data_IF_080759773783
#
_entry.id   IF_080759773783
#
_cell.length_a   1.000
_cell.length_b   1.000
_cell.length_c   1.000
_cell.angle_alpha   90.00
_cell.angle_beta   90.00
_cell.angle_gamma   90.00
#
_symmetry.space_group_name_H-M   'P 1'
#
loop_
_entity.id
_entity.type
_entity.pdbx_description
1 polymer ?
#
# COMPACT_ATOMS: atom_id res chain seq x y z
N UNK A 1 -51.57 20.60 17.42
CA UNK A 1 -50.74 20.22 16.02
C UNK A 1 -49.59 20.11 16.51
N UNK A 2 -48.61 18.92 16.94
CA UNK A 2 -47.58 18.87 17.05
C UNK A 2 -46.55 18.28 16.36
N UNK A 3 -45.41 19.60 16.23
CA UNK A 3 -44.51 19.55 15.43
C UNK A 3 -43.23 18.84 15.57
N UNK A 4 -43.09 17.77 14.52
CA UNK A 4 -41.98 16.85 15.43
C UNK A 4 -40.76 17.60 15.22
N UNK A 5 -39.95 18.28 15.88
CA UNK A 5 -37.89 18.24 15.87
C UNK A 5 -37.31 16.82 15.76
N UNK A 6 -37.23 16.45 14.31
CA UNK A 6 -35.99 15.15 14.36
C UNK A 6 -34.76 15.39 14.83
N UNK A 7 -34.67 14.99 15.84
CA UNK A 7 -32.45 14.74 16.32
C UNK A 7 -32.08 15.15 15.37
N UNK A 8 -30.99 15.88 15.22
CA UNK A 8 -29.81 16.04 14.19
C UNK A 8 -29.12 14.82 14.61
N UNK A 9 -28.67 13.80 14.11
CA UNK A 9 -27.09 13.28 13.74
C UNK A 9 -25.93 13.73 14.31
N UNK A 10 -25.44 13.52 15.37
CA UNK A 10 -23.92 14.44 15.96
C UNK A 10 -23.17 13.62 14.82
N UNK A 11 -22.74 14.75 13.65
CA UNK A 11 -21.71 14.54 12.92
C UNK A 11 -20.49 14.62 14.72
N UNK A 12 -19.91 14.00 14.80
CA UNK A 12 -18.80 13.64 15.39
C UNK A 12 -17.53 14.17 14.62
N UNK A 13 -17.13 15.49 15.03
CA UNK A 13 -15.94 16.15 13.60
C UNK A 13 -14.68 15.31 14.49
N UNK A 14 -14.22 14.46 13.42
CA UNK A 14 -13.22 13.14 13.73
C UNK A 14 -12.09 14.19 14.46
N UNK A 15 -11.42 14.16 15.60
CA UNK A 15 -10.25 15.06 15.96
C UNK A 15 -9.34 14.80 14.60
N UNK A 16 -9.03 15.52 13.87
CA UNK A 16 -7.96 14.82 12.74
C UNK A 16 -6.33 14.26 13.22
N UNK A 17 -6.11 12.88 13.43
CA UNK A 17 -4.75 12.86 13.94
C UNK A 17 -4.17 12.91 13.17
N UNK A 18 -4.62 13.94 12.21
CA UNK A 18 -3.28 14.84 11.11
C UNK A 18 -3.73 16.12 10.83
N UNK A 19 -2.63 16.66 10.34
CA UNK A 19 -3.08 18.15 9.42
C UNK A 19 -1.99 18.02 8.29
N UNK A 20 -2.49 18.57 7.12
CA UNK A 20 -2.20 18.97 5.82
C UNK A 20 -0.92 20.06 5.79
N UNK A 21 0.29 20.04 5.67
CA UNK A 21 1.12 21.36 5.64
C UNK A 21 1.83 21.44 4.51
N UNK A 22 1.83 22.54 4.06
CA UNK A 22 2.87 23.01 2.64
C UNK A 22 4.62 22.39 2.91
N UNK A 23 4.97 21.34 2.17
CA UNK A 23 6.36 20.64 2.11
C UNK A 23 6.86 21.62 0.60
N UNK A 24 8.32 22.44 1.56
CA UNK A 24 8.35 22.94 0.37
C UNK A 24 9.42 21.55 -1.15
N UNK A 25 9.10 21.94 -2.48
CA UNK A 25 9.50 20.94 -3.34
C UNK A 25 8.74 19.81 -3.03
N UNK A 26 7.82 19.34 -2.76
CA UNK A 26 6.90 18.58 -2.49
C UNK A 26 5.57 18.80 -2.62
N UNK A 27 4.84 20.15 -2.31
CA UNK A 27 3.86 20.62 -2.25
C UNK A 27 3.56 20.32 -1.40
N UNK A 28 2.43 19.06 -0.75
CA UNK A 28 1.65 19.19 0.77
C UNK A 28 1.89 17.97 1.13
N UNK A 29 2.17 17.53 2.67
CA UNK A 29 2.36 16.43 3.15
C UNK A 29 1.22 16.33 4.61
N UNK A 30 0.69 15.13 4.77
CA UNK A 30 0.35 15.21 5.86
C UNK A 30 1.12 14.54 7.41
N UNK A 31 1.00 15.56 8.44
CA UNK A 31 1.63 16.06 9.19
C UNK A 31 1.00 15.08 10.76
N UNK A 32 1.66 13.97 11.69
CA UNK A 32 1.01 13.91 12.90
C UNK A 32 0.61 14.91 13.53
N UNK A 33 -0.68 14.95 14.27
CA UNK A 33 -1.15 16.11 15.37
C UNK A 33 -1.09 15.47 16.64
N UNK A 34 -0.46 14.57 16.76
CA UNK A 34 -0.17 13.50 18.12
C UNK A 34 0.16 12.72 17.61
N UNK A 35 0.52 11.64 18.87
CA UNK A 35 1.56 11.05 18.93
C UNK A 35 0.38 9.69 18.87
N UNK A 36 0.92 8.81 17.32
CA UNK A 36 0.16 7.99 16.96
C UNK A 36 0.76 6.04 17.33
N UNK A 37 -0.21 5.24 17.61
CA UNK A 37 0.27 3.60 18.15
C UNK A 37 0.26 2.90 16.73
N UNK A 38 1.20 2.22 16.17
CA UNK A 38 1.29 1.24 15.59
C UNK A 38 0.04 0.38 15.66
N UNK A 39 -0.88 0.46 14.60
CA UNK A 39 -2.40 -0.40 14.37
C UNK A 39 -3.40 1.04 14.33
N UNK A 40 -2.93 2.47 14.56
CA UNK A 40 -4.10 3.61 14.40
C UNK A 40 -4.65 3.45 13.00
N UNK A 41 -5.94 3.32 12.78
CA UNK A 41 -6.33 3.89 11.49
C UNK A 41 -6.25 5.46 11.73
N UNK A 42 -5.89 5.47 10.40
CA UNK A 42 -5.17 7.72 10.38
C UNK A 42 -6.45 7.80 10.05
N UNK A 43 -6.43 7.45 8.72
CA UNK A 43 -8.19 7.50 7.75
C UNK A 43 -8.92 6.58 7.73
N UNK A 44 -10.54 6.67 6.87
CA UNK A 44 -10.69 6.29 6.01
C UNK A 44 -11.64 7.15 5.06
N UNK A 45 -11.63 6.62 3.76
CA UNK A 45 -12.43 7.90 3.02
C UNK A 45 -13.02 7.05 1.91
N UNK A 46 -14.20 7.33 1.53
CA UNK A 46 -14.71 6.79 0.41
C UNK A 46 -14.32 7.53 -0.99
N UNK A 47 -14.17 6.39 -2.14
CA UNK A 47 -13.79 7.21 -3.26
C UNK A 47 -14.93 7.87 -3.99
N UNK A 48 -13.50 9.37 -4.38
CA UNK A 48 -13.93 10.82 -5.35
C UNK A 48 -14.17 10.07 -6.18
N UNK A 49 -13.66 9.36 -7.41
CA UNK A 49 -13.47 8.83 -8.71
C UNK A 49 -13.45 7.52 -8.93
N UNK A 50 -14.24 6.65 -9.37
CA UNK A 50 -13.78 5.60 -9.44
C UNK A 50 -13.84 4.90 -10.78
N UNK A 51 -12.79 4.42 -11.38
CA UNK A 51 -12.66 3.90 -12.84
C UNK A 51 -12.64 2.11 -12.45
N UNK A 52 -13.49 1.13 -12.85
CA UNK A 52 -13.88 -0.35 -12.88
C UNK A 52 -12.85 -1.12 -13.14
N UNK A 53 -12.10 -0.35 -13.91
CA UNK A 53 -10.70 -0.94 -14.78
C UNK A 53 -9.04 -0.79 -14.47
N UNK A 54 -8.23 -1.65 -14.10
CA UNK A 54 -7.05 -1.21 -14.17
C UNK A 54 -5.84 -0.72 -15.93
N UNK A 55 -6.94 -1.35 -16.75
CA UNK A 55 -6.33 -1.10 -18.01
C UNK A 55 -6.93 0.18 -18.51
N UNK A 56 -7.30 1.36 -18.05
CA UNK A 56 -8.29 2.52 -18.16
C UNK A 56 -7.64 3.41 -19.46
N UNK A 57 -8.29 3.75 -20.34
CA UNK A 57 -7.70 5.25 -20.98
C UNK A 57 -8.58 5.96 -20.42
N UNK A 58 -8.46 7.34 -21.18
CA UNK A 58 -8.84 8.93 -20.86
C UNK A 58 -10.29 8.84 -21.14
N UNK A 59 -11.15 8.34 -22.20
CA UNK A 59 -12.17 8.91 -22.19
C UNK A 59 -12.79 7.47 -21.06
N UNK A 60 -12.41 6.49 -20.22
CA UNK A 60 -13.15 5.82 -19.11
C UNK A 60 -13.31 6.93 -17.73
N UNK A 61 -11.72 7.51 -17.43
CA UNK A 61 -11.96 9.06 -16.62
C UNK A 61 -12.46 10.09 -16.89
N UNK A 62 -12.82 10.40 -18.00
CA UNK A 62 -13.67 11.27 -18.61
C UNK A 62 -14.99 10.68 -17.90
N UNK A 63 -15.61 9.49 -18.55
CA UNK A 63 -17.06 9.42 -18.29
C UNK A 63 -17.03 8.59 -16.88
N UNK A 64 -16.41 8.43 -15.64
CA UNK A 64 -16.26 8.72 -14.83
C UNK A 64 -16.28 9.81 -13.45
N UNK A 65 -15.66 11.04 -14.49
CA UNK A 65 -15.45 12.46 -14.24
C UNK A 65 -16.82 12.76 -14.21
N UNK A 66 -17.79 12.79 -15.84
CA UNK A 66 -18.71 13.35 -16.03
C UNK A 66 -19.72 13.31 -14.93
N UNK A 67 -19.77 12.13 -14.32
CA UNK A 67 -20.78 11.90 -13.09
C UNK A 67 -20.57 12.34 -11.74
N UNK A 68 -19.67 12.98 -11.94
CA UNK A 68 -18.97 13.95 -10.54
C UNK A 68 -20.44 14.74 -10.03
N UNK A 69 -20.50 15.00 -9.02
CA UNK A 69 -20.94 16.84 -8.64
C UNK A 69 -20.28 17.64 -8.88
N UNK A 70 -20.33 19.00 -9.00
CA UNK A 70 -19.56 19.88 -9.20
C UNK A 70 -18.44 20.02 -8.05
N UNK A 71 -18.92 20.24 -7.03
CA UNK A 71 -17.77 20.03 -5.63
C UNK A 71 -17.26 19.10 -5.76
N UNK A 72 -17.33 17.87 -6.51
CA UNK A 72 -16.44 16.85 -6.45
C UNK A 72 -15.54 16.96 -7.51
N UNK A 73 -15.92 17.71 -8.56
CA UNK A 73 -15.07 17.52 -10.03
C UNK A 73 -14.07 18.74 -9.78
N UNK A 74 -14.60 19.90 -9.15
CA UNK A 74 -13.54 20.50 -7.99
C UNK A 74 -12.54 20.20 -7.36
N UNK A 75 -13.22 19.26 -6.45
CA UNK A 75 -12.29 18.63 -5.03
C UNK A 75 -11.19 17.63 -6.56
N UNK A 76 -11.63 17.26 -7.39
CA UNK A 76 -10.60 16.52 -8.13
C UNK A 76 -9.72 17.37 -8.94
N UNK A 77 -10.18 18.29 -9.24
CA UNK A 77 -9.26 19.47 -10.26
C UNK A 77 -7.65 20.06 -9.29
N UNK A 78 -8.20 19.99 -7.93
CA UNK A 78 -7.51 19.94 -6.94
C UNK A 78 -6.04 19.41 -6.48
N UNK A 79 -6.32 18.20 -7.39
CA UNK A 79 -4.99 17.08 -6.85
C UNK A 79 -4.01 17.54 -7.63
N UNK A 80 -2.98 17.34 -7.08
CA UNK A 80 -1.60 17.16 -8.09
C UNK A 80 -2.03 16.59 -9.18
N UNK A 81 -1.40 17.61 -10.08
CA UNK A 81 -1.26 16.82 -11.80
C UNK A 81 0.04 16.75 -12.30
N UNK A 82 0.23 15.76 -12.61
CA UNK A 82 1.85 15.07 -12.77
C UNK A 82 2.39 15.56 -14.59
N UNK A 83 1.64 16.44 -14.97
CA UNK A 83 1.94 17.26 -16.41
C UNK A 83 3.39 17.71 -16.42
N UNK A 84 3.38 18.33 -17.65
CA UNK A 84 4.82 19.10 -17.82
C UNK A 84 6.16 18.35 -17.29
N UNK A 85 6.34 17.57 -17.59
CA UNK A 85 7.41 16.64 -17.38
C UNK A 85 8.15 16.90 -18.58
N UNK A 86 9.78 16.53 -18.52
CA UNK A 86 10.75 16.58 -19.33
C UNK A 86 10.38 15.29 -20.31
N UNK A 87 10.11 15.53 -21.59
CA UNK A 87 9.97 14.26 -23.00
C UNK A 87 11.20 13.91 -23.14
N UNK A 88 12.59 14.30 -22.46
CA UNK A 88 13.71 13.65 -23.00
C UNK A 88 13.84 12.34 -21.84
N UNK A 89 13.18 12.81 -20.57
CA UNK A 89 13.03 11.39 -19.76
C UNK A 89 12.35 10.25 -19.71
N UNK A 90 11.59 10.37 -20.72
CA UNK A 90 10.79 9.14 -21.35
C UNK A 90 11.06 8.17 -22.33
N UNK A 91 10.85 7.09 -22.50
CA UNK A 91 10.75 5.88 -23.78
C UNK A 91 10.18 6.78 -25.26
N UNK A 92 10.90 7.24 -26.32
CA UNK A 92 10.61 7.77 -27.29
C UNK A 92 9.44 7.16 -28.89
N UNK A 93 9.51 5.66 -27.96
CA UNK A 93 9.45 4.19 -29.25
C UNK A 93 8.79 3.45 -27.97
N UNK A 94 7.58 2.43 -28.70
CA UNK A 94 6.72 1.72 -28.59
C UNK A 94 7.13 0.14 -29.21
N UNK A 95 7.52 -0.69 -28.68
CA UNK A 95 8.11 -1.57 -29.20
C UNK A 95 6.30 -2.48 -29.77
N UNK A 96 6.57 -3.00 -31.21
CA UNK A 96 5.51 -3.54 -32.43
C UNK A 96 5.10 -4.53 -31.53
N UNK A 97 5.70 -5.31 -30.56
CA UNK A 97 5.01 -6.33 -29.75
C UNK A 97 3.60 -6.15 -28.82
N UNK A 98 3.86 -5.12 -29.04
CA UNK A 98 2.68 -3.71 -27.84
C UNK A 98 1.11 -3.69 -28.33
N UNK A 99 0.16 -4.81 -27.50
CA UNK A 99 -1.37 -4.78 -28.46
C UNK A 99 -1.92 -3.21 -29.00
N UNK A 100 -2.81 -2.64 -29.23
CA UNK A 100 -3.23 -1.87 -29.56
C UNK A 100 -3.81 -0.66 -28.39
N UNK A 101 -4.71 -2.00 -27.57
CA UNK A 101 -4.63 -1.18 -26.49
C UNK A 101 -4.05 -0.47 -25.38
N UNK A 102 -2.73 -1.28 -25.46
CA UNK A 102 -1.82 -1.35 -24.39
C UNK A 102 -1.14 0.07 -24.67
N UNK A 103 -0.90 0.35 -26.22
CA UNK A 103 0.07 0.86 -27.33
C UNK A 103 -1.24 2.87 -27.41
N UNK A 104 -2.24 2.40 -27.34
CA UNK A 104 -3.22 3.88 -26.73
C UNK A 104 -2.96 4.20 -25.39
N UNK A 105 -2.81 3.51 -24.51
CA UNK A 105 -2.55 3.54 -22.66
C UNK A 105 -1.49 4.67 -22.80
N UNK A 106 -0.13 3.88 -23.13
CA UNK A 106 0.87 4.34 -23.14
C UNK A 106 1.14 5.42 -23.53
N UNK A 107 0.56 5.72 -25.09
CA UNK A 107 0.61 7.38 -25.76
C UNK A 107 -0.17 8.20 -24.71
N UNK A 108 -1.57 7.74 -24.43
CA UNK A 108 -2.25 8.95 -23.88
C UNK A 108 -1.54 9.38 -22.42
N UNK A 109 -1.00 8.01 -21.21
CA UNK A 109 -0.36 8.32 -20.40
C UNK A 109 0.75 9.37 -20.87
N UNK A 110 1.74 9.39 -21.82
CA UNK A 110 2.75 10.30 -22.36
C UNK A 110 2.49 11.59 -22.34
N UNK A 111 1.63 11.68 -23.46
CA UNK A 111 1.08 13.03 -23.73
C UNK A 111 0.78 13.77 -22.36
N UNK A 112 -0.50 12.85 -21.57
CA UNK A 112 -0.43 13.50 -20.37
C UNK A 112 0.58 14.12 -19.24
N UNK A 113 1.50 13.08 -19.07
CA UNK A 113 2.55 13.89 -18.22
C UNK A 113 3.64 14.41 -19.06
N UNK A 114 3.48 15.09 -20.10
CA UNK A 114 4.52 15.81 -21.18
C UNK A 114 4.09 17.40 -21.89
N UNK A 115 2.59 17.11 -21.27
CA UNK A 115 1.81 18.44 -21.93
C UNK A 115 1.86 19.57 -20.91
N UNK A 116 1.82 20.75 -21.61
CA UNK A 116 1.86 21.64 -20.27
C UNK A 116 0.40 21.83 -19.40
N UNK A 117 -0.38 22.22 -19.92
CA UNK A 117 -1.50 22.20 -19.00
C UNK A 117 -2.02 20.79 -18.39
N UNK A 118 -2.64 20.68 -17.29
CA UNK A 118 -3.41 19.68 -16.43
C UNK A 118 -4.31 19.37 -17.47
N UNK A 119 -4.70 17.78 -17.31
CA UNK A 119 -5.77 17.18 -18.02
C UNK A 119 -6.21 16.19 -16.88
N UNK A 120 -7.36 15.40 -17.05
CA UNK A 120 -7.67 14.74 -16.29
C UNK A 120 -7.24 13.18 -15.94
N UNK A 121 -6.57 12.63 -17.23
CA UNK A 121 -5.94 11.59 -17.00
C UNK A 121 -4.59 12.03 -15.88
N UNK A 122 -3.69 13.05 -16.50
CA UNK A 122 -2.10 13.54 -15.42
C UNK A 122 -2.27 14.06 -14.21
N UNK A 123 -4.16 14.14 -13.71
CA UNK A 123 -4.54 13.98 -12.43
C UNK A 123 -4.03 12.89 -12.09
N UNK A 124 -5.22 11.87 -12.64
CA UNK A 124 -5.48 10.83 -12.19
C UNK A 124 -4.70 9.90 -11.81
N UNK A 125 -3.69 9.70 -12.84
CA UNK A 125 -2.52 8.45 -12.97
C UNK A 125 -1.63 8.77 -11.68
N UNK A 126 -1.45 9.78 -10.94
CA UNK A 126 -0.38 10.06 -10.09
C UNK A 126 -1.41 10.32 -8.62
N UNK A 127 -2.94 10.08 -8.75
CA UNK A 127 -3.49 10.08 -7.60
C UNK A 127 -4.67 8.93 -7.39
N UNK A 128 -4.46 7.79 -8.57
CA UNK A 128 -4.91 6.75 -7.90
C UNK A 128 -4.67 5.69 -7.34
N UNK A 129 -5.48 4.93 -6.78
CA UNK A 129 -4.91 3.69 -6.17
C UNK A 129 -5.79 2.62 -6.44
N UNK A 130 -5.22 1.25 -6.17
CA UNK A 130 -5.74 0.14 -6.67
C UNK A 130 -7.72 -0.54 -5.94
N UNK A 131 -8.33 -0.38 -6.46
CA UNK A 131 -9.60 -0.95 -6.21
C UNK A 131 -10.60 -2.07 -6.41
N UNK A 132 -10.41 -2.91 -6.19
CA UNK A 132 -11.23 -4.04 -6.99
C UNK A 132 -11.02 -4.58 -7.63
N UNK A 133 -9.55 -4.79 -8.11
CA UNK A 133 -9.06 -4.75 -9.66
C UNK A 133 -8.69 -3.29 -10.40
N UNK A 134 -9.49 -2.34 -10.29
CA UNK A 134 -9.63 -0.87 -10.81
C UNK A 134 -9.02 -0.29 -9.91
N UNK A 135 -9.70 1.20 -10.41
CA UNK A 135 -8.68 2.26 -9.75
C UNK A 135 -9.70 3.29 -9.24
N UNK A 136 -9.12 3.70 -8.12
CA UNK A 136 -10.06 4.92 -7.18
C UNK A 136 -9.20 6.05 -7.01
N UNK A 137 -9.63 7.70 -7.11
CA UNK A 137 -8.91 8.72 -6.18
C UNK A 137 -9.59 9.21 -5.07
N UNK A 138 -9.29 9.53 -4.17
CA UNK A 138 -9.35 9.56 -2.68
C UNK A 138 -8.75 11.00 -2.18
N UNK A 139 -9.56 11.89 -2.18
CA UNK A 139 -9.45 13.48 -1.77
C UNK A 139 -8.25 13.64 -0.77
N UNK A 140 -8.38 13.04 0.49
CA UNK A 140 -7.23 12.98 1.16
C UNK A 140 -6.61 11.79 1.83
N UNK A 141 -6.45 10.42 1.11
CA UNK A 141 -5.37 9.64 1.16
C UNK A 141 -4.61 9.99 0.02
N UNK A 142 -4.78 10.72 -1.30
CA UNK A 142 -4.00 11.77 -2.36
C UNK A 142 -2.91 12.40 -1.14
N UNK A 143 -3.11 13.08 -0.43
CA UNK A 143 -2.58 13.61 0.15
C UNK A 143 -1.26 13.06 0.69
N UNK A 144 -0.93 12.02 1.04
CA UNK A 144 -0.01 11.44 1.83
C UNK A 144 1.29 11.34 0.89
N UNK A 145 2.09 11.69 1.07
CA UNK A 145 3.58 11.62 0.93
C UNK A 145 4.44 10.33 0.54
N UNK A 146 5.05 9.78 -0.66
CA UNK A 146 5.72 8.80 -0.62
C UNK A 146 6.89 8.58 0.11
N UNK A 147 7.29 7.49 1.11
CA UNK A 147 8.66 7.10 1.19
C UNK A 147 9.05 5.80 1.22
N UNK A 148 9.72 5.12 0.58
CA UNK A 148 10.44 3.36 0.18
C UNK A 148 10.42 2.78 1.89
N UNK A 149 10.25 3.76 2.97
CA UNK A 149 10.51 3.09 4.10
C UNK A 149 9.35 3.86 4.76
N UNK A 150 7.77 3.65 4.47
CA UNK A 150 7.12 4.08 5.37
C UNK A 150 6.38 4.06 6.13
N UNK A 151 5.90 5.17 7.64
CA UNK A 151 5.48 4.43 8.75
C UNK A 151 3.74 4.87 8.90
N UNK A 152 2.84 4.38 7.54
CA UNK A 152 1.70 3.84 7.12
C UNK A 152 1.37 3.24 6.05
N UNK A 153 0.47 3.11 5.78
CA UNK A 153 -0.11 1.89 4.82
C UNK A 153 -1.75 2.20 4.13
N UNK A 154 -1.91 1.91 3.25
CA UNK A 154 -3.58 2.40 2.71
C UNK A 154 -3.60 0.97 1.99
N UNK A 155 -4.88 0.61 1.96
CA UNK A 155 -5.76 -0.79 1.39
C UNK A 155 -6.85 0.16 1.49
N UNK A 156 -7.71 -0.77 0.19
CA UNK A 156 -8.94 -0.90 -0.03
C UNK A 156 -9.59 -1.97 0.92
N UNK A 157 -10.83 -1.28 2.00
CA UNK A 157 -11.50 -2.37 2.84
C UNK A 157 -12.61 -2.41 1.87
N UNK A 158 -12.90 -3.39 0.90
CA UNK A 158 -14.12 -3.83 0.23
C UNK A 158 -15.63 -4.00 0.99
N UNK A 159 -15.68 -4.68 2.46
CA UNK A 159 -16.19 -4.76 3.31
C UNK A 159 -16.83 -3.22 4.15
N UNK A 160 -16.42 -2.46 3.97
CA UNK A 160 -17.00 -0.63 4.56
C UNK A 160 -17.27 -0.45 3.62
N UNK A 161 -16.51 -0.13 1.68
CA UNK A 161 -16.03 0.52 0.96
C UNK A 161 -15.69 1.66 0.91
N UNK A 162 -14.51 1.59 1.73
CA UNK A 162 -13.24 2.65 1.86
C UNK A 162 -12.06 2.36 1.78
N UNK A 163 -11.26 3.41 1.56
CA UNK A 163 -9.50 3.14 1.62
C UNK A 163 -9.32 3.45 3.22
N UNK A 164 -8.57 3.02 3.66
CA UNK A 164 -8.19 2.89 5.11
C UNK A 164 -6.53 3.40 4.96
N UNK A 165 -6.25 3.77 6.27
CA UNK A 165 -4.73 4.14 6.21
C UNK A 165 -4.39 3.82 7.58
N UNK A 166 -3.71 2.82 7.79
CA UNK A 166 -2.70 2.26 9.27
C UNK A 166 -1.16 2.86 9.84
N UNK A 167 -1.31 2.48 10.36
CA UNK A 167 0.06 3.20 11.08
C UNK A 167 0.64 1.96 10.73
N UNK A 168 2.16 2.17 10.58
CA UNK A 168 2.67 0.47 10.37
C UNK A 168 3.96 0.69 11.82
N UNK A 169 4.07 1.64 12.35
CA UNK A 169 4.95 1.83 13.56
C UNK A 169 4.22 2.72 14.75
N UNK A 170 4.76 3.23 15.75
CA UNK A 170 4.29 4.58 16.27
C UNK A 170 5.27 5.43 15.72
N UNK A 171 4.33 6.77 15.20
CA UNK A 171 4.29 7.99 14.90
C UNK A 171 4.59 8.78 16.22
N UNK A 172 5.44 9.66 16.21
CA UNK A 172 5.58 11.01 16.74
C UNK A 172 4.66 12.04 16.33
N UNK A 173 4.74 12.88 17.49
CA UNK A 173 3.75 14.45 16.87
C UNK A 173 4.68 15.23 15.90
N UNK A 174 4.09 15.74 15.32
CA UNK A 174 4.98 16.76 13.89
C UNK A 174 5.26 15.82 12.82
N UNK A 175 5.78 14.44 13.07
CA UNK A 175 6.39 13.68 12.11
C UNK A 175 5.55 13.51 10.76
N UNK A 176 6.19 13.40 9.93
CA UNK A 176 5.19 13.23 8.23
C UNK A 176 5.01 11.84 8.22
N UNK A 177 3.90 11.70 7.79
CA UNK A 177 2.76 9.92 7.37
C UNK A 177 2.80 10.59 6.20
N UNK A 178 3.73 9.18 6.16
CA UNK A 178 4.26 8.46 4.81
C UNK A 178 3.19 7.34 3.62
N UNK A 179 3.04 6.76 2.59
CA UNK A 179 2.72 5.46 2.58
C UNK A 179 4.20 5.25 0.96
N UNK A 180 3.93 3.92 0.85
CA UNK A 180 4.67 3.78 -0.26
C UNK A 180 3.85 3.96 -1.41
N UNK A 181 4.53 4.58 -2.72
CA UNK A 181 3.79 4.44 -4.11
C UNK A 181 4.15 4.05 -4.87
N UNK A 182 5.24 2.85 -4.27
CA UNK A 182 6.20 1.29 -5.21
C UNK A 182 6.07 0.21 -4.22
N UNK A 183 6.50 -1.18 -4.68
CA UNK A 183 6.74 -2.30 -3.88
C UNK A 183 7.79 -2.06 -3.42
N UNK A 184 7.80 -2.26 -1.89
CA UNK A 184 9.10 -2.08 -0.88
C UNK A 184 10.02 -2.96 -1.22
N UNK A 185 9.69 -3.78 -1.44
CA UNK A 185 10.46 -5.08 -1.52
C UNK A 185 11.93 -4.65 -3.27
N UNK A 186 11.43 -3.61 -3.86
CA UNK A 186 11.92 -3.59 -5.07
C UNK A 186 13.81 -2.93 -4.77
N UNK A 187 14.68 -2.97 -5.69
CA UNK A 187 16.21 -2.51 -5.84
C UNK A 187 15.62 -1.03 -5.72
N UNK A 188 16.73 -0.10 -5.66
CA UNK A 188 16.86 1.37 -5.77
C UNK A 188 16.46 1.94 -7.25
N UNK A 189 16.80 1.02 -8.63
CA UNK A 189 16.98 0.99 -9.46
C UNK A 189 15.29 1.30 -10.08
N UNK A 190 14.41 0.11 -9.82
CA UNK A 190 13.60 -0.25 -10.07
C UNK A 190 12.13 1.03 -9.40
N UNK A 191 12.65 0.93 -7.70
CA UNK A 191 11.57 2.27 -7.12
C UNK A 191 12.11 3.17 -7.50
N UNK A 192 13.15 3.77 -8.36
CA UNK A 192 13.58 4.84 -8.81
C UNK A 192 12.61 5.11 -10.61
N UNK A 193 12.34 4.08 -11.13
CA UNK A 193 11.98 3.73 -12.50
C UNK A 193 10.00 4.11 -12.07
N UNK A 194 9.64 3.33 -10.95
CA UNK A 194 8.65 3.67 -10.91
C UNK A 194 7.85 4.73 -9.90
N UNK A 195 8.75 5.29 -9.49
CA UNK A 195 8.57 6.70 -8.71
C UNK A 195 8.34 8.15 -9.30
N UNK A 196 9.35 7.91 -10.78
CA UNK A 196 9.34 8.25 -11.88
C UNK A 196 8.33 9.42 -12.60
N UNK A 197 7.34 8.22 -12.73
CA UNK A 197 6.10 8.44 -13.29
C UNK A 197 5.48 9.89 -11.98
N UNK A 198 5.18 10.24 -10.77
CA UNK A 198 5.25 10.91 -10.35
C UNK A 198 5.74 12.24 -10.15
N UNK A 199 7.03 12.68 -10.85
CA UNK A 199 7.69 13.40 -11.50
C UNK A 199 8.57 13.91 -10.37
N UNK A 200 9.06 13.14 -9.30
CA UNK A 200 9.97 13.38 -8.37
C UNK A 200 10.60 12.75 -8.61
N UNK A 201 12.23 12.93 -7.08
CA UNK A 201 12.89 11.82 -6.62
C UNK A 201 12.99 11.81 -5.37
N UNK A 202 12.85 10.27 -4.73
CA UNK A 202 12.63 9.97 -3.56
C UNK A 202 14.05 10.30 -2.66
N UNK A 203 13.91 11.38 -1.51
CA UNK A 203 15.09 11.35 -0.92
C UNK A 203 14.73 11.14 0.51
N UNK A 204 13.97 9.84 0.73
CA UNK A 204 14.26 9.24 2.18
C UNK A 204 15.38 8.60 1.91
N UNK A 205 15.39 7.83 3.39
CA UNK A 205 16.58 7.36 3.98
C UNK A 205 17.56 5.88 3.12
N UNK A 206 16.53 5.61 2.57
CA UNK A 206 16.70 4.12 2.04
C UNK A 206 17.43 4.50 0.43
N UNK A 207 16.92 6.01 -0.31
CA UNK A 207 17.52 6.17 -0.82
C UNK A 207 18.11 7.40 -1.40
N UNK A 208 17.88 8.54 -0.51
CA UNK A 208 19.40 9.74 -0.03
C UNK A 208 20.60 9.31 0.42
N UNK A 209 20.35 8.42 1.24
CA UNK A 209 21.74 7.96 1.82
C UNK A 209 22.94 7.03 1.02
N UNK A 210 24.38 6.96 0.88
CA UNK A 210 25.04 6.48 0.96
C UNK A 210 24.88 4.83 0.43
N UNK A 211 24.45 3.99 -0.77
CA UNK A 211 24.49 2.68 -0.51
C UNK A 211 25.73 2.16 -1.04
N UNK A 212 27.05 2.84 -0.89
CA UNK A 212 28.22 1.97 -0.94
C UNK A 212 29.08 1.70 0.91
N UNK A 213 28.43 2.21 1.48
CA UNK A 213 28.77 2.64 2.76
C UNK A 213 28.01 1.11 4.33
N UNK A 214 28.42 0.40 4.34
CA UNK A 214 27.74 -0.67 4.88
C UNK A 214 27.17 -0.20 6.33
N UNK A 215 27.43 1.12 7.25
CA UNK A 215 27.21 1.42 8.17
C UNK A 215 25.74 2.44 8.17
N UNK A 216 26.01 2.88 6.58
CA UNK A 216 24.43 3.83 6.70
C UNK A 216 22.72 2.28 6.26
N UNK A 217 21.92 3.48 6.78
CA UNK A 217 20.46 2.67 6.39
C UNK A 217 20.40 2.07 4.37
N UNK A 218 20.62 3.35 3.60
CA UNK A 218 20.52 2.01 2.47
C UNK A 218 21.35 1.60 2.15
N UNK A 219 22.68 1.46 2.36
CA UNK A 219 23.58 0.09 2.14
C UNK A 219 21.93 -1.22 3.01
N UNK A 220 22.41 -1.30 4.52
CA UNK A 220 21.73 -2.21 4.73
C UNK A 220 20.34 -2.66 4.35
N UNK A 221 19.29 -1.61 4.31
CA UNK A 221 18.20 -1.42 3.14
C UNK A 221 18.29 -1.94 1.53
N UNK A 222 19.21 -2.17 1.07
CA UNK A 222 19.69 -2.48 -0.20
C UNK A 222 20.12 -3.94 -0.36
N UNK A 223 20.69 -4.53 0.82
CA UNK A 223 21.05 -5.87 1.01
C UNK A 223 19.80 -6.41 1.40
N UNK A 224 18.88 -5.75 2.83
CA UNK A 224 17.71 -6.55 3.05
C UNK A 224 16.97 -6.90 2.07
N UNK A 225 16.60 -5.98 1.03
CA UNK A 225 15.56 -6.46 -0.24
C UNK A 225 16.35 -7.07 -1.16
N UNK A 226 17.63 -7.18 -1.33
CA UNK A 226 18.38 -8.10 -2.33
C UNK A 226 17.73 -9.24 -1.59
N UNK A 227 17.89 -9.70 -0.49
CA UNK A 227 17.84 -11.15 -0.13
C UNK A 227 16.27 -11.98 0.15
N UNK A 228 15.61 -10.54 0.07
CA UNK A 228 14.13 -10.60 0.06
C UNK A 228 14.28 -10.83 -1.45
N UNK A 229 14.29 -10.78 -2.48
CA UNK A 229 13.90 -11.12 -4.12
C UNK A 229 14.60 -12.35 -4.05
N UNK A 230 15.64 -13.04 -3.28
CA UNK A 230 16.13 -14.18 -3.44
C UNK A 230 15.60 -14.92 -3.40
N UNK A 231 15.02 -15.02 -1.81
CA UNK A 231 13.94 -15.75 -0.97
C UNK A 231 12.70 -15.78 -1.65
N UNK A 232 12.11 -14.61 -2.16
CA UNK A 232 10.60 -14.54 -2.97
C UNK A 232 10.84 -15.68 -4.62
N UNK A 233 12.09 -15.14 -5.31
CA UNK A 233 12.62 -16.47 -6.07
C UNK A 233 12.46 -17.94 -5.83
N UNK A 234 13.04 -18.09 -4.93
CA UNK A 234 12.65 -19.81 -4.33
C UNK A 234 11.92 -20.31 -3.47
N UNK A 235 10.64 -19.27 -3.33
CA UNK A 235 9.99 -19.74 -2.52
C UNK A 235 8.53 -19.35 -3.12
N UNK A 236 8.33 -18.27 -4.03
CA UNK A 236 7.03 -18.07 -4.24
C UNK A 236 5.99 -19.20 -5.29
N UNK A 237 6.81 -19.91 -5.73
CA UNK A 237 5.76 -21.18 -6.36
C UNK A 237 5.74 -22.53 -5.11
N UNK A 238 5.83 -21.82 -3.79
CA UNK A 238 5.65 -22.75 -2.73
C UNK A 238 5.18 -22.33 -2.11
N UNK A 239 4.22 -21.56 -1.71
CA UNK A 239 3.65 -20.36 -1.35
C UNK A 239 2.06 -20.15 -1.63
N UNK A 240 1.00 -19.92 -0.72
CA UNK A 240 -0.12 -19.69 -1.07
C UNK A 240 -0.40 -21.12 -1.39
N UNK A 241 -1.52 -21.32 -2.43
CA UNK A 241 -2.34 -23.10 -3.28
C UNK A 241 -1.06 -23.82 -3.39
N UNK A 242 0.03 -23.56 -3.03
CA UNK A 242 1.07 -24.75 -2.87
C UNK A 242 1.84 -24.91 -2.12
N UNK A 243 1.31 -24.47 -0.59
CA UNK A 243 2.05 -24.60 0.50
C UNK A 243 2.26 -25.84 0.99
N UNK A 244 0.97 -26.99 0.94
CA UNK A 244 1.64 -28.43 0.91
C UNK A 244 3.20 -29.08 0.54
N UNK A 245 2.96 -28.39 -1.09
CA UNK A 245 4.63 -28.67 -1.04
C UNK A 245 5.58 -28.06 -0.54
N UNK A 246 5.03 -26.43 -0.33
CA UNK A 246 6.28 -26.00 0.26
C UNK A 246 6.64 -26.56 1.53
N UNK A 247 5.92 -27.09 2.30
CA UNK A 247 5.67 -27.97 3.77
C UNK A 247 6.29 -29.09 3.73
N UNK A 248 6.33 -29.67 2.62
CA UNK A 248 7.78 -30.94 2.28
C UNK A 248 8.78 -30.83 1.66
N UNK A 249 8.84 -29.48 1.49
CA UNK A 249 10.24 -29.18 1.19
C UNK A 249 11.44 -28.61 2.73
N UNK A 250 12.46 -29.47 2.17
CA UNK A 250 13.56 -29.40 2.94
C UNK A 250 14.18 -27.73 3.33
N UNK A 251 13.89 -27.13 4.73
CA UNK A 251 14.42 -26.04 4.49
C UNK A 251 13.42 -24.62 4.16
N UNK A 252 12.73 -24.87 3.90
CA UNK A 252 11.27 -24.22 3.62
C UNK A 252 10.91 -22.87 4.98
N UNK A 253 10.90 -23.69 5.80
CA UNK A 253 10.65 -23.28 7.46
C UNK A 253 11.68 -22.10 7.58
N UNK A 254 12.64 -22.40 7.57
CA UNK A 254 13.87 -21.13 7.95
C UNK A 254 14.01 -20.15 6.88
N UNK A 255 13.54 -20.60 5.44
CA UNK A 255 13.40 -19.31 5.04
C UNK A 255 12.37 -18.76 5.01
N UNK A 256 11.36 -19.00 5.04
CA UNK A 256 9.86 -18.05 5.53
C UNK A 256 10.05 -17.33 6.92
N UNK A 257 11.03 -18.09 7.57
CA UNK A 257 11.61 -17.32 9.00
C UNK A 257 12.56 -16.30 8.87
N UNK A 258 13.36 -16.64 8.12
CA UNK A 258 14.22 -15.38 7.18
C UNK A 258 13.67 -14.35 6.40
N UNK A 259 12.74 -14.57 5.71
CA UNK A 259 11.90 -13.56 5.34
C UNK A 259 10.97 -12.55 6.21
N UNK A 260 10.40 -13.09 6.75
CA UNK A 260 9.85 -12.17 7.86
C UNK A 260 10.48 -11.61 8.78
N UNK A 261 11.71 -11.80 9.21
CA UNK A 261 12.69 -11.16 10.02
C UNK A 261 12.89 -10.08 8.70
N UNK A 262 13.20 -10.15 7.68
CA UNK A 262 13.86 -9.19 6.84
C UNK A 262 12.81 -7.95 6.27
N UNK A 263 11.64 -8.54 6.32
CA UNK A 263 10.31 -7.53 6.51
C UNK A 263 10.42 -7.05 7.60
N UNK A 264 10.43 -7.62 9.02
CA UNK A 264 10.45 -6.09 9.99
C UNK A 264 11.47 -5.10 10.14
N UNK A 265 12.49 -5.98 9.65
CA UNK A 265 13.79 -4.86 9.71
C UNK A 265 14.03 -3.74 8.73
N UNK A 266 12.51 -4.26 7.79
CA UNK A 266 12.51 -3.02 6.46
C UNK A 266 11.76 -2.15 7.26
N UNK A 267 11.55 -2.51 8.23
CA UNK A 267 9.94 -1.74 8.35
C UNK A 267 8.35 -1.89 7.84
N UNK A 268 8.24 -2.97 7.02
CA UNK A 268 7.21 -3.44 6.51
C UNK A 268 6.43 -4.28 7.33
N UNK A 269 5.41 -3.52 7.76
CA UNK A 269 4.23 -4.35 8.58
C UNK A 269 3.16 -4.91 8.24
N UNK A 270 3.37 -4.64 6.98
CA UNK A 270 2.06 -4.69 6.20
C UNK A 270 1.30 -6.37 5.86
N UNK A 271 0.27 -6.35 5.05
CA UNK A 271 -0.29 -7.43 5.07
C UNK A 271 0.66 -8.70 4.44
N UNK A 272 1.83 -8.27 3.86
CA UNK A 272 2.86 -9.19 3.09
C UNK A 272 3.31 -10.22 4.38
N UNK A 273 3.98 -9.24 5.25
CA UNK A 273 4.54 -10.18 6.56
C UNK A 273 3.04 -10.43 7.45
N UNK A 274 2.02 -10.11 6.99
CA UNK A 274 0.89 -10.83 7.82
C UNK A 274 0.17 -12.44 7.13
N UNK A 275 0.48 -12.35 5.97
CA UNK A 275 1.22 -13.19 4.83
C UNK A 275 1.76 -14.53 5.23
N UNK A 276 3.15 -13.78 5.70
CA UNK A 276 4.44 -14.38 5.50
C UNK A 276 4.52 -15.60 7.24
N UNK A 277 3.82 -14.84 7.99
CA UNK A 277 3.30 -15.22 9.40
C UNK A 277 2.44 -16.12 9.25
N UNK A 278 1.73 -16.31 8.60
CA UNK A 278 0.48 -17.16 8.36
C UNK A 278 1.07 -18.54 7.41
N UNK A 279 1.73 -18.25 6.01
CA UNK A 279 2.09 -18.93 5.75
C UNK A 279 3.13 -19.92 6.75
N UNK A 280 3.96 -19.46 7.38
CA UNK A 280 4.58 -20.13 8.72
C UNK A 280 3.70 -21.27 9.68
N UNK A 281 2.53 -20.46 10.24
CA UNK A 281 1.97 -20.97 10.92
C UNK A 281 1.67 -22.53 10.04
N UNK A 282 0.80 -22.45 9.59
CA UNK A 282 0.36 -23.74 8.51
C UNK A 282 0.97 -24.70 8.14
N UNK A 283 2.73 -23.94 7.68
CA UNK A 283 3.81 -25.14 7.54
C UNK A 283 4.12 -25.81 9.11
N UNK A 284 4.35 -24.87 9.89
CA UNK A 284 4.63 -25.21 11.56
C UNK A 284 3.45 -26.33 12.45
N UNK A 285 2.06 -26.20 12.01
CA UNK A 285 0.84 -26.97 12.48
C UNK A 285 1.14 -27.96 10.99
N UNK A 286 1.42 -28.22 9.85
CA UNK A 286 1.62 -29.33 9.20
C UNK A 286 2.80 -29.99 9.29
N UNK A 287 3.74 -29.57 10.19
CA UNK A 287 4.90 -30.21 10.55
C UNK A 287 4.74 -30.43 12.08
N UNK A 288 3.98 -30.27 12.61
CA UNK A 288 3.62 -31.27 13.87
C UNK A 288 4.50 -30.18 14.91
N UNK A 289 4.70 -28.84 14.75
CA UNK A 289 5.59 -27.84 15.56
C UNK A 289 4.56 -26.88 15.28
N UNK A 290 3.25 -27.54 16.89
CA UNK A 290 2.45 -27.04 17.41
C UNK A 290 2.26 -25.46 17.78
N UNK A 291 3.68 -25.15 18.88
CA UNK A 291 4.30 -24.32 19.08
C UNK A 291 4.56 -22.86 18.50
N UNK A 292 5.26 -23.37 17.22
CA UNK A 292 5.95 -22.45 15.95
C UNK A 292 4.38 -22.08 15.49
N UNK A 293 3.59 -23.08 15.25
CA UNK A 293 2.37 -22.92 14.88
C UNK A 293 1.45 -21.95 15.70
N UNK A 294 1.00 -21.77 16.80
CA UNK A 294 0.46 -20.60 17.79
C UNK A 294 1.19 -19.53 17.46
N UNK A 295 2.49 -19.50 17.94
CA UNK A 295 3.12 -18.09 18.00
C UNK A 295 3.20 -17.49 16.87
N UNK A 296 3.42 -18.21 15.60
CA UNK A 296 3.05 -17.27 14.09
C UNK A 296 2.07 -17.05 13.69
N UNK A 297 0.68 -18.00 14.26
CA UNK A 297 -0.48 -17.85 13.72
C UNK A 297 -0.51 -16.40 14.49
N UNK A 298 -0.55 -16.21 15.93
CA UNK A 298 -0.80 -14.93 16.87
C UNK A 298 -0.41 -13.62 16.05
N UNK A 299 1.17 -13.73 15.76
CA UNK A 299 1.70 -12.69 15.16
C UNK A 299 1.05 -12.89 13.48
N UNK A 300 0.91 -13.37 12.79
CA UNK A 300 0.11 -12.95 11.70
C UNK A 300 -1.39 -12.29 12.00
N UNK A 301 -2.34 -12.59 13.25
CA UNK A 301 -3.30 -11.93 13.20
C UNK A 301 -3.02 -10.53 13.84
N UNK A 302 -2.28 -10.17 14.63
CA UNK A 302 -1.69 -9.21 14.94
C UNK A 302 -1.57 -8.02 14.20
N UNK A 303 -0.43 -8.42 13.23
CA UNK A 303 0.28 -7.81 12.11
C UNK A 303 -1.26 -7.46 10.97
N UNK A 304 -2.19 -8.39 10.86
CA UNK A 304 -3.22 -8.33 10.19
C UNK A 304 -4.53 -7.05 10.67
N UNK A 305 -4.24 -7.30 11.55
CA UNK A 305 -5.11 -6.33 12.66
C UNK A 305 -4.59 -4.85 11.94
N UNK A 306 -3.08 -5.10 13.11
CA UNK A 306 -2.76 -3.60 12.17
C UNK A 306 -2.39 -2.72 11.33
N UNK A 307 -2.29 -3.24 10.15
CA UNK A 307 -2.14 -3.02 8.86
C UNK A 307 -3.84 -2.67 8.40
N UNK A 308 -4.61 -3.20 8.45
CA UNK A 308 -5.87 -3.65 7.69
C UNK A 308 -6.94 -3.41 8.37
N UNK A 309 -7.03 -3.44 9.84
CA UNK A 309 -8.17 -3.39 10.58
C UNK A 309 -9.05 -4.84 11.06
N UNK A 310 -9.84 -5.08 12.01
CA UNK A 310 -10.36 -6.46 12.59
C UNK A 310 -11.58 -6.49 11.24
N UNK A 311 -12.58 -5.63 10.89
CA UNK A 311 -13.26 -5.31 9.78
C UNK A 311 -12.82 -5.61 8.60
N UNK A 312 -11.40 -5.69 8.17
CA UNK A 312 -11.18 -6.35 6.77
C UNK A 312 -11.69 -7.45 6.37
N UNK A 313 -12.13 -7.85 5.05
CA UNK A 313 -12.85 -9.12 4.59
C UNK A 313 -11.81 -10.03 5.07
N UNK A 314 -11.01 -10.33 4.80
CA UNK A 314 -10.07 -11.58 5.32
C UNK A 314 -9.80 -11.97 6.87
N UNK A 315 -9.91 -10.77 7.72
CA UNK A 315 -9.20 -11.21 8.67
C UNK A 315 -9.57 -12.68 9.48
N UNK A 316 -11.21 -12.65 9.17
CA UNK A 316 -11.66 -13.70 10.30
C UNK A 316 -10.66 -15.05 9.43
N UNK A 317 -10.38 -15.31 8.51
CA UNK A 317 -9.52 -16.26 8.19
C UNK A 317 -7.86 -16.29 8.85
N UNK A 318 -7.75 -15.75 9.67
CA UNK A 318 -6.75 -15.25 10.69
C UNK A 318 -7.20 -15.89 12.15
N UNK A 319 -8.34 -15.01 12.27
CA UNK A 319 -8.72 -15.84 13.18
C UNK A 319 -9.42 -17.41 13.66
N UNK A 320 -9.57 -17.97 12.56
CA UNK A 320 -10.20 -19.38 12.60
C UNK A 320 -8.63 -19.92 12.45
N UNK A 321 -7.76 -19.59 11.80
CA UNK A 321 -6.76 -20.48 11.65
C UNK A 321 -5.91 -20.50 12.90
N UNK A 322 -5.98 -19.61 14.13
CA UNK A 322 -5.01 -19.25 15.33
C UNK A 322 -6.06 -20.40 16.18
N UNK A 323 -7.97 -19.89 16.36
CA UNK A 323 -8.60 -20.98 17.20
C UNK A 323 -8.25 -22.80 16.75
N UNK A 324 -8.04 -22.67 15.78
CA UNK A 324 -7.65 -24.27 15.26
C UNK A 324 -6.51 -25.01 16.04
N UNK A 325 -4.97 -23.87 15.26
CA UNK A 325 -3.65 -24.17 16.15
C UNK A 325 -4.22 -24.52 17.87
N UNK A 326 -4.52 -23.24 18.14
CA UNK A 326 -4.93 -23.51 20.12
C UNK A 326 -5.72 -24.80 20.12
N UNK A 327 -6.74 -25.41 19.71
CA UNK A 327 -7.38 -26.38 19.85
C UNK A 327 -6.45 -27.48 20.15
N UNK A 328 -5.58 -27.65 19.01
CA UNK A 328 -4.71 -28.95 18.84
C UNK A 328 -3.28 -28.60 19.96
N UNK A 329 -2.90 -27.85 20.32
CA UNK A 329 -2.58 -27.08 21.65
C UNK A 329 -2.61 -27.85 22.80
N UNK A 330 -3.74 -27.60 23.12
CA UNK A 330 -4.47 -28.00 24.35
C UNK A 330 -4.95 -29.47 24.41
N UNK A 331 -4.81 -30.21 22.80
CA UNK A 331 -5.70 -31.70 22.89
C UNK A 331 -7.13 -31.63 22.87
N UNK A 332 -8.10 -30.20 22.43
CA UNK A 332 -9.40 -30.20 22.15
C UNK A 332 -9.45 -30.96 20.63
N UNK A 333 -8.62 -31.34 20.01
CA UNK A 333 -8.99 -31.79 18.43
C UNK A 333 -9.96 -32.90 17.82
#
# INVERSE_FOLDING_TARGET
MTSNMATNGKFHPVQTVYVVREVPGKGYGCFAAMSLKRGTRILEERPLLVVPKADYLSHDIQEAFDKLLPAQKQAFLELHSGHGQDPVRWPSRIHESVSEHERQRIKEQHEARIGKEPSLISIFQVNCMEKDGGAAVFQSASRFNHSCNPNACFTWNSAIGKETIHALRDITLGEEITLSYCDMTHDKQLRAWELKHYGFVCDCRACAEDEDNETTFAYQSAMRRFRLQELDRETRHLRGRKLDEGAKTEGFVKKLLEMAALHQQEGDWTARLANGFLDLALVCEYNGDLKMAELTAMKALEVKKDCQGDDFPEFGKYEEVLKRIQRKVVGLA
#
